data_IF_482544803091
#
_entry.id   IF_482544803091
#
_cell.length_a   1.000
_cell.length_b   1.000
_cell.length_c   1.000
_cell.angle_alpha   90.00
_cell.angle_beta   90.00
_cell.angle_gamma   90.00
#
_symmetry.space_group_name_H-M   'P 1'
#
loop_
_entity.id
_entity.type
_entity.pdbx_description
1 polymer ?
#
# COMPACT_ATOMS: atom_id res chain seq x y z
N UNK A 1 0.62 -0.58 -13.79
CA UNK A 1 0.05 1.11 -13.45
C UNK A 1 1.09 2.06 -12.45
N UNK A 2 0.94 3.18 -12.59
CA UNK A 2 1.49 3.87 -12.02
C UNK A 2 0.57 4.52 -10.79
N UNK A 3 1.26 4.36 -9.63
CA UNK A 3 0.06 4.83 -8.20
C UNK A 3 1.68 5.91 -7.07
N UNK A 4 0.59 7.07 -6.63
CA UNK A 4 0.99 7.89 -6.35
C UNK A 4 0.50 7.25 -4.18
N UNK A 5 1.41 6.93 -3.27
CA UNK A 5 1.45 7.03 -2.24
C UNK A 5 2.24 8.07 -1.18
N UNK A 6 2.00 8.29 -0.12
CA UNK A 6 2.67 9.23 0.75
C UNK A 6 3.51 8.13 1.36
N UNK A 7 4.82 9.03 1.60
CA UNK A 7 6.00 8.31 1.68
C UNK A 7 6.46 7.51 2.74
N UNK A 8 5.42 7.73 4.00
CA UNK A 8 5.84 6.95 5.07
C UNK A 8 4.82 5.65 4.60
N UNK A 9 3.73 5.51 4.17
CA UNK A 9 2.95 4.21 3.78
C UNK A 9 3.42 3.70 2.82
N UNK A 10 4.59 4.39 2.02
CA UNK A 10 5.61 3.48 1.29
C UNK A 10 6.51 2.72 1.97
N UNK A 11 7.01 3.84 2.82
CA UNK A 11 8.25 2.72 3.96
C UNK A 11 7.22 1.61 4.93
N UNK A 12 6.04 1.80 5.17
CA UNK A 12 5.34 0.67 6.03
C UNK A 12 5.37 -0.33 4.87
N UNK A 13 4.95 -0.46 3.65
CA UNK A 13 4.56 -1.22 2.82
C UNK A 13 5.72 -2.12 2.06
N UNK A 14 6.70 -1.46 2.10
CA UNK A 14 8.19 -1.79 1.95
C UNK A 14 8.82 -2.60 3.23
N UNK A 15 8.43 -2.09 4.54
CA UNK A 15 8.85 -3.45 5.63
C UNK A 15 8.00 -4.37 5.47
N UNK A 16 6.42 -4.64 4.92
CA UNK A 16 5.89 -5.64 5.28
C UNK A 16 6.21 -6.33 4.10
N UNK A 17 6.42 -5.48 2.92
CA UNK A 17 6.88 -6.63 1.83
C UNK A 17 8.44 -7.35 1.66
N UNK A 18 9.16 -6.95 2.43
CA UNK A 18 10.63 -7.39 3.48
C UNK A 18 10.24 -8.67 4.10
N UNK A 19 9.53 -8.46 5.11
CA UNK A 19 9.17 -9.11 6.40
C UNK A 19 8.49 -10.28 5.26
N UNK A 20 8.05 -10.73 4.43
CA UNK A 20 6.94 -11.65 3.84
C UNK A 20 8.21 -11.91 2.86
N UNK A 21 9.22 -11.78 2.55
CA UNK A 21 9.71 -11.78 1.39
C UNK A 21 9.73 -11.56 0.16
N UNK A 22 8.31 -10.96 -0.04
CA UNK A 22 7.80 -10.80 -1.54
C UNK A 22 7.98 -9.29 -1.98
N UNK A 23 8.05 -9.10 -3.62
CA UNK A 23 8.41 -8.11 -3.93
C UNK A 23 6.88 -6.69 -3.28
N UNK A 24 6.47 -5.52 -3.44
CA UNK A 24 6.13 -4.12 -2.95
C UNK A 24 4.83 -4.54 -3.77
N UNK A 25 5.08 -5.06 -5.39
CA UNK A 25 4.17 -5.14 -6.30
C UNK A 25 3.13 -6.04 -5.83
N UNK A 26 3.89 -7.74 -5.62
CA UNK A 26 3.25 -8.37 -5.01
C UNK A 26 2.36 -8.12 -3.79
N UNK A 27 3.01 -7.85 -2.98
CA UNK A 27 2.29 -6.96 -1.85
C UNK A 27 0.98 -6.35 -1.71
N UNK A 28 1.02 -5.07 -2.74
CA UNK A 28 -0.18 -4.38 -3.34
C UNK A 28 -1.15 -5.11 -3.75
N UNK A 29 -0.50 -6.38 -4.88
CA UNK A 29 -1.59 -7.20 -5.35
C UNK A 29 -2.50 -8.11 -4.21
N UNK A 30 -1.57 -8.64 -3.27
CA UNK A 30 -2.49 -9.18 -2.13
C UNK A 30 -3.50 -8.29 -1.53
N UNK A 31 -3.20 -7.09 -1.39
CA UNK A 31 -4.05 -5.65 -0.61
C UNK A 31 -5.20 -5.32 -1.73
N UNK A 32 -5.04 -5.76 -2.76
CA UNK A 32 -5.92 -5.92 -4.07
C UNK A 32 -7.05 -6.70 -3.41
N UNK A 33 -6.83 -7.87 -2.98
CA UNK A 33 -8.01 -8.72 -2.91
C UNK A 33 -8.47 -8.96 -1.48
N UNK A 34 -7.92 -8.57 -0.62
CA UNK A 34 -7.96 -8.81 0.99
C UNK A 34 -8.92 -7.47 1.53
N UNK A 35 -9.42 -8.04 2.16
CA UNK A 35 -10.28 -7.32 2.99
C UNK A 35 -9.84 -7.34 4.72
N UNK A 36 -8.65 -7.40 5.04
CA UNK A 36 -8.06 -7.53 6.01
C UNK A 36 -7.57 -5.76 6.28
N UNK A 37 -7.32 -5.40 7.45
CA UNK A 37 -6.14 -4.10 8.05
C UNK A 37 -5.47 -4.58 8.99
N UNK A 38 -4.44 -3.36 8.85
CA UNK A 38 -3.60 -3.76 9.89
C UNK A 38 -3.75 -2.34 11.31
N UNK A 39 -4.74 -2.00 10.99
CA UNK A 39 -5.61 -0.77 12.37
C UNK A 39 -4.09 0.10 12.96
N UNK A 40 -3.43 0.81 11.98
CA UNK A 40 -2.38 1.32 12.19
C UNK A 40 -2.52 3.25 12.16
N UNK A 41 -2.11 3.68 13.08
CA UNK A 41 -2.44 5.41 13.29
C UNK A 41 -2.44 6.09 12.00
N UNK A 42 -3.50 6.82 11.63
CA UNK A 42 -3.44 7.40 10.28
C UNK A 42 -2.38 8.15 10.24
N UNK A 43 -2.00 8.64 9.10
CA UNK A 43 -0.47 9.54 8.82
C UNK A 43 -1.03 10.17 7.60
N UNK A 44 -1.30 11.78 7.80
CA UNK A 44 -1.12 12.94 6.30
C UNK A 44 0.47 13.04 6.15
N UNK A 45 1.00 12.34 5.16
CA UNK A 45 2.27 13.10 4.58
C UNK A 45 2.00 14.22 3.18
N UNK A 46 2.78 15.21 3.58
CA UNK A 46 2.95 15.80 2.25
C UNK A 46 3.89 15.55 1.18
N UNK A 47 5.01 14.41 1.09
CA UNK A 47 5.35 13.84 -0.13
C UNK A 47 4.48 12.78 -0.14
N UNK A 48 4.64 12.41 -1.29
CA UNK A 48 4.76 11.11 -2.10
C UNK A 48 5.48 10.68 -3.24
N UNK A 49 4.98 9.04 -2.98
CA UNK A 49 6.12 8.39 -3.73
C UNK A 49 5.01 7.74 -5.10
N UNK A 50 6.38 7.20 -5.96
CA UNK A 50 5.30 6.62 -6.96
C UNK A 50 5.62 4.88 -7.06
N UNK A 51 4.68 4.64 -7.02
CA UNK A 51 5.00 2.49 -7.47
C UNK A 51 4.59 2.53 -8.32
N UNK A 52 5.39 1.61 -9.24
CA UNK A 52 5.15 0.87 -10.56
C UNK A 52 4.16 -0.92 -9.64
N UNK A 53 3.13 -0.62 -9.94
CA UNK A 53 2.51 -2.01 -9.57
C UNK A 53 1.92 -2.81 -11.05
N UNK A 54 1.65 -4.03 -11.25
CA UNK A 54 1.38 -4.38 -12.41
C UNK A 54 -0.52 -4.96 -11.77
N UNK A 55 -1.00 -4.07 -11.89
CA UNK A 55 -2.75 -4.59 -11.39
C UNK A 55 -3.10 -2.88 -12.38
N UNK A 56 -4.09 -3.59 -12.70
CA UNK A 56 -5.38 -2.38 -13.15
C UNK A 56 -6.56 -2.19 -12.06
N UNK A 57 -6.25 -1.41 -10.81
CA UNK A 57 -7.24 -1.49 -10.21
C UNK A 57 -7.06 0.20 -9.61
N UNK A 58 -8.58 0.94 -9.96
CA UNK A 58 -9.02 2.49 -9.91
C UNK A 58 -8.45 2.72 -8.60
N UNK A 59 -9.16 1.82 -7.79
CA UNK A 59 -9.79 2.01 -6.41
C UNK A 59 -8.36 1.71 -5.28
N UNK A 60 -7.06 1.04 -5.94
CA UNK A 60 -5.40 0.73 -5.28
C UNK A 60 -5.26 1.67 -4.44
N UNK A 61 -5.38 2.97 -4.01
CA UNK A 61 -4.97 4.00 -3.56
C UNK A 61 -5.82 3.56 -1.96
N UNK A 62 -7.13 3.68 -2.65
CA UNK A 62 -8.24 4.04 -1.06
C UNK A 62 -8.05 2.42 -0.35
N UNK A 63 -8.00 1.03 -1.62
CA UNK A 63 -7.08 -0.26 -0.83
C UNK A 63 -6.42 -0.13 0.29
N UNK A 64 -5.36 0.60 -0.31
CA UNK A 64 -4.19 0.57 0.66
C UNK A 64 -4.26 1.63 1.44
N UNK A 65 -5.13 2.30 1.87
CA UNK A 65 -5.18 3.64 2.94
C UNK A 65 -6.06 2.58 3.86
N UNK A 66 -7.30 1.72 3.44
CA UNK A 66 -8.05 1.20 3.83
C UNK A 66 -6.90 -0.15 4.57
N UNK A 67 -6.28 -1.04 4.13
CA UNK A 67 -5.29 -2.24 4.17
C UNK A 67 -4.28 -1.62 5.44
N UNK A 68 -3.84 -0.19 5.60
CA UNK A 68 -3.04 0.10 6.51
C UNK A 68 -3.70 0.85 8.18
N UNK A 69 -5.00 1.43 7.59
CA UNK A 69 -5.60 2.36 8.21
C UNK A 69 -7.21 1.81 8.93
N UNK A 70 -7.89 0.55 8.37
CA UNK A 70 -8.94 0.56 8.63
C UNK A 70 -9.93 1.40 7.68
N UNK A 71 -9.67 2.88 7.49
CA UNK A 71 -10.49 3.56 7.01
C UNK A 71 -11.29 2.99 5.34
#
# INVERSE_FOLDING_TARGET
MRIKVPKEWYEILNQIARKKHITLSNLIAEISKSTECLGLPYISSTQYKQINVSIEDKQIEWKIEKFLFCN
#
